data_IF_653302553116
#
_entry.id   IF_653302553116
#
_cell.length_a   1.000
_cell.length_b   1.000
_cell.length_c   1.000
_cell.angle_alpha   90.00
_cell.angle_beta   90.00
_cell.angle_gamma   90.00
#
_symmetry.space_group_name_H-M   'P 1'
#
loop_
_entity.id
_entity.type
_entity.pdbx_description
1 polymer ?
#
# COMPACT_ATOMS: atom_id res chain seq x y z
N UNK A 1 -46.13 7.36 50.40
CA UNK A 1 -45.48 7.68 49.39
C UNK A 1 -44.10 8.48 49.64
N UNK A 2 -43.68 8.98 50.35
CA UNK A 2 -42.52 8.80 50.79
C UNK A 2 -41.45 7.58 51.14
N UNK A 3 -42.03 6.99 51.91
CA UNK A 3 -41.38 5.73 52.18
C UNK A 3 -41.25 4.44 51.11
N UNK A 4 -42.15 4.39 49.86
CA UNK A 4 -41.79 4.38 48.94
C UNK A 4 -40.60 4.87 47.90
N UNK A 5 -40.53 5.90 47.52
CA UNK A 5 -39.66 6.77 47.29
C UNK A 5 -38.23 6.24 47.79
N UNK A 6 -38.00 6.22 49.50
CA UNK A 6 -36.72 5.59 49.79
C UNK A 6 -36.10 3.87 49.80
N UNK A 7 -37.47 3.46 49.46
CA UNK A 7 -37.24 1.86 48.79
C UNK A 7 -36.42 1.86 47.70
N UNK A 8 -36.98 2.62 46.81
CA UNK A 8 -36.35 2.54 45.65
C UNK A 8 -34.79 3.21 45.64
N UNK A 9 -34.44 4.24 46.33
CA UNK A 9 -33.06 5.06 46.27
C UNK A 9 -32.11 3.63 46.18
N UNK A 10 -32.17 3.01 47.20
CA UNK A 10 -30.80 2.01 46.85
C UNK A 10 -30.41 1.22 45.06
N UNK A 11 -31.64 0.85 44.79
CA UNK A 11 -32.09 -0.05 43.35
C UNK A 11 -31.54 1.21 42.91
N UNK A 12 -32.19 2.64 42.29
CA UNK A 12 -31.64 3.60 41.83
C UNK A 12 -30.31 3.81 41.67
N UNK A 13 -29.70 4.19 42.97
CA UNK A 13 -28.05 4.40 43.21
C UNK A 13 -26.99 2.70 41.92
N UNK A 14 -27.60 1.48 42.93
CA UNK A 14 -27.37 0.48 42.56
C UNK A 14 -26.59 0.45 40.42
N UNK A 15 -28.27 0.54 39.61
CA UNK A 15 -28.41 0.96 38.02
C UNK A 15 -27.80 1.76 38.18
N UNK A 16 -27.56 3.05 38.96
CA UNK A 16 -26.38 3.90 38.00
C UNK A 16 -25.16 4.08 37.67
N UNK A 17 -24.84 3.14 38.94
CA UNK A 17 -23.22 2.67 39.27
C UNK A 17 -22.94 1.78 38.06
N UNK A 18 -23.67 1.02 37.64
CA UNK A 18 -23.70 0.03 36.96
C UNK A 18 -23.22 0.40 35.15
N UNK A 19 -24.57 1.26 35.00
CA UNK A 19 -24.63 1.98 33.89
C UNK A 19 -23.43 2.57 33.61
N UNK A 20 -23.02 3.71 34.60
CA UNK A 20 -21.50 4.33 34.63
C UNK A 20 -20.44 3.07 34.00
N UNK A 21 -20.25 2.02 34.91
CA UNK A 21 -19.10 1.12 34.87
C UNK A 21 -19.28 0.99 33.17
N UNK A 22 -20.14 0.07 32.80
CA UNK A 22 -20.35 -0.11 31.38
C UNK A 22 -20.21 1.00 30.74
N UNK A 23 -20.30 2.27 30.60
CA UNK A 23 -20.23 3.09 29.75
C UNK A 23 -18.50 3.37 29.89
N UNK A 24 -18.28 3.05 30.74
CA UNK A 24 -16.26 3.74 31.36
C UNK A 24 -15.68 2.26 30.49
N UNK A 25 -16.18 1.35 30.21
CA UNK A 25 -15.52 0.22 29.74
C UNK A 25 -15.84 -0.27 28.22
N UNK A 26 -16.25 1.05 27.70
CA UNK A 26 -17.17 0.99 26.50
C UNK A 26 -15.98 1.97 25.90
N UNK A 27 -15.73 3.01 26.41
CA UNK A 27 -15.31 4.49 26.21
C UNK A 27 -13.87 3.51 25.98
N UNK A 28 -13.48 3.07 27.28
CA UNK A 28 -11.97 2.40 27.17
C UNK A 28 -11.81 1.73 25.49
N UNK A 29 -12.60 1.12 25.37
CA UNK A 29 -12.50 -0.26 23.84
C UNK A 29 -12.57 0.69 23.04
N UNK A 30 -13.77 1.91 22.52
CA UNK A 30 -13.87 3.00 21.98
C UNK A 30 -12.44 3.32 21.44
N UNK A 31 -11.67 4.10 22.38
CA UNK A 31 -10.11 4.78 22.43
C UNK A 31 -9.35 3.54 21.65
N UNK A 32 -9.30 2.75 22.25
CA UNK A 32 -7.97 1.47 21.98
C UNK A 32 -8.51 1.29 19.88
N UNK A 33 -9.65 0.89 19.84
CA UNK A 33 -10.05 0.71 18.36
C UNK A 33 -9.58 2.20 17.80
N UNK A 34 -9.71 3.47 17.77
CA UNK A 34 -9.81 4.03 17.05
C UNK A 34 -8.55 4.88 16.87
N UNK A 35 -7.36 4.65 18.27
CA UNK A 35 -5.85 4.27 18.43
C UNK A 35 -5.12 3.50 17.11
N UNK A 36 -5.96 2.26 17.31
CA UNK A 36 -5.58 1.33 16.59
C UNK A 36 -5.81 1.69 15.15
N UNK A 37 -7.06 2.18 14.57
CA UNK A 37 -7.51 2.70 13.24
C UNK A 37 -6.47 3.79 12.56
N UNK A 38 -6.49 4.83 13.56
CA UNK A 38 -5.26 5.99 13.19
C UNK A 38 -3.80 5.44 12.74
N UNK A 39 -3.48 4.75 13.23
CA UNK A 39 -2.50 3.58 13.46
C UNK A 39 -2.23 3.25 11.59
N UNK A 40 -3.07 2.41 11.45
CA UNK A 40 -3.07 1.27 10.32
C UNK A 40 -3.42 2.44 9.45
N UNK A 41 -4.10 3.64 9.43
CA UNK A 41 -4.38 4.50 8.75
C UNK A 41 -3.49 5.20 8.32
N UNK A 42 -2.40 6.05 9.39
CA UNK A 42 -1.14 6.60 8.91
C UNK A 42 0.04 5.38 8.66
N UNK A 43 -0.14 4.20 8.80
CA UNK A 43 0.65 3.29 7.78
C UNK A 43 0.64 2.87 6.13
N UNK A 44 -0.99 3.28 6.49
CA UNK A 44 -1.49 2.78 4.60
C UNK A 44 -1.07 4.66 3.71
N UNK A 45 -1.08 5.41 4.45
CA UNK A 45 -0.80 6.87 4.07
C UNK A 45 1.08 6.91 3.88
N UNK A 46 1.74 6.29 4.63
CA UNK A 46 3.02 6.46 4.51
C UNK A 46 3.64 5.38 3.69
N UNK A 47 2.93 4.11 3.15
CA UNK A 47 2.97 2.99 2.15
C UNK A 47 2.67 4.05 0.61
N UNK A 48 1.06 4.26 0.42
CA UNK A 48 0.83 5.27 -0.83
C UNK A 48 1.98 6.65 -1.00
N UNK A 49 2.78 7.10 0.13
CA UNK A 49 3.65 8.17 -0.17
C UNK A 49 5.02 7.59 -0.70
N UNK A 50 4.98 6.60 0.10
CA UNK A 50 6.59 5.99 -0.41
C UNK A 50 6.50 5.50 -1.64
N UNK A 51 5.05 4.99 -2.65
CA UNK A 51 5.06 4.24 -3.73
C UNK A 51 4.90 5.51 -4.86
N UNK A 52 3.99 6.87 -4.79
CA UNK A 52 4.36 7.84 -5.29
C UNK A 52 5.46 8.24 -5.54
N UNK A 53 6.53 8.26 -4.32
CA UNK A 53 7.74 9.32 -4.62
C UNK A 53 8.50 8.24 -5.22
N UNK A 54 8.29 6.91 -5.14
CA UNK A 54 9.21 6.21 -5.94
C UNK A 54 8.82 5.93 -7.70
N UNK A 55 7.35 6.26 -7.98
CA UNK A 55 6.97 6.36 -9.08
C UNK A 55 7.16 7.84 -9.61
N UNK A 56 7.10 8.84 -8.88
CA UNK A 56 7.54 9.97 -9.48
C UNK A 56 9.32 9.74 -9.72
N UNK A 57 10.14 9.10 -9.20
CA UNK A 57 11.57 8.98 -9.37
C UNK A 57 11.63 8.35 -10.83
N UNK A 58 10.87 7.21 -10.58
CA UNK A 58 10.78 6.61 -12.04
C UNK A 58 10.20 7.25 -13.24
N UNK A 59 8.97 7.47 -13.02
CA UNK A 59 8.56 8.27 -14.17
C UNK A 59 9.10 9.50 -14.82
N UNK A 60 9.80 10.47 -13.72
CA UNK A 60 10.28 11.62 -13.91
C UNK A 60 11.87 11.79 -13.78
N UNK A 61 12.36 10.87 -14.79
CA UNK A 61 14.03 10.84 -15.21
C UNK A 61 13.80 11.28 -17.13
N UNK A 62 12.76 12.54 -16.90
CA UNK A 62 12.17 12.73 -18.27
C UNK A 62 12.20 14.06 -19.11
N UNK A 63 12.30 15.08 -18.16
CA UNK A 63 12.36 16.22 -18.55
C UNK A 63 13.38 17.22 -19.31
N UNK A 64 14.83 16.34 -18.40
CA UNK A 64 15.91 17.15 -18.39
C UNK A 64 17.41 16.49 -18.91
N UNK A 65 17.40 15.50 -19.26
CA UNK A 65 18.52 14.00 -19.89
C UNK A 65 17.78 12.88 -20.52
N UNK A 66 18.08 13.61 -21.95
CA UNK A 66 18.44 12.59 -22.97
C UNK A 66 19.79 11.76 -22.93
N UNK A 67 20.28 11.01 -21.45
CA UNK A 67 21.43 10.90 -21.44
C UNK A 67 21.68 9.19 -22.23
N UNK A 68 21.83 9.39 -23.64
CA UNK A 68 21.59 8.23 -24.62
C UNK A 68 22.51 6.82 -23.90
N UNK A 69 21.89 6.31 -23.96
CA UNK A 69 21.89 4.79 -23.58
C UNK A 69 22.84 4.39 -25.00
N UNK A 70 24.08 4.65 -24.98
CA UNK A 70 25.35 3.56 -25.73
C UNK A 70 25.03 2.27 -25.16
N UNK A 71 23.88 1.67 -24.68
CA UNK A 71 23.82 0.41 -24.55
C UNK A 71 24.14 -0.40 -25.43
N UNK A 72 25.26 -0.90 -26.27
CA UNK A 72 25.79 -1.60 -27.09
C UNK A 72 25.33 -3.12 -25.94
N UNK A 73 24.32 -3.90 -26.36
CA UNK A 73 23.82 -4.91 -26.04
C UNK A 73 24.82 -6.03 -26.61
N UNK A 74 26.33 -6.07 -25.35
CA UNK A 74 26.60 -6.94 -25.56
C UNK A 74 26.02 -8.42 -25.63
N UNK A 75 25.73 -9.27 -26.52
CA UNK A 75 25.44 -10.50 -25.91
C UNK A 75 26.43 -11.57 -26.57
N UNK A 76 27.01 -12.35 -25.81
CA UNK A 76 27.89 -13.11 -25.49
C UNK A 76 26.96 -14.72 -26.64
N UNK A 77 27.34 -14.32 -27.25
CA UNK A 77 27.38 -15.50 -28.22
C UNK A 77 27.87 -16.20 -28.05
N UNK A 78 27.29 -17.16 -26.86
CA UNK A 78 28.09 -18.97 -26.77
C UNK A 78 27.72 -19.68 -28.15
N UNK A 79 28.98 -20.03 -28.95
CA UNK A 79 28.51 -20.44 -29.79
C UNK A 79 27.79 -22.17 -29.59
N UNK A 80 26.84 -22.33 -30.43
CA UNK A 80 26.50 -23.60 -30.43
C UNK A 80 27.62 -24.33 -31.08
N UNK A 81 28.14 -25.41 -30.92
CA UNK A 81 29.05 -26.33 -31.30
C UNK A 81 27.79 -26.44 -32.71
N UNK A 82 29.05 -26.98 -33.78
CA UNK A 82 28.76 -26.78 -35.34
C UNK A 82 27.93 -28.14 -35.27
N UNK A 83 26.52 -27.92 -35.21
CA UNK A 83 25.65 -28.80 -36.47
C UNK A 83 24.55 -28.55 -37.18
N UNK A 84 24.86 -28.66 -38.30
CA UNK A 84 24.49 -28.17 -39.34
C UNK A 84 22.89 -28.53 -39.76
N UNK A 85 22.43 -27.65 -40.12
CA UNK A 85 21.02 -27.19 -40.16
C UNK A 85 21.13 -26.63 -41.64
N UNK A 86 20.68 -26.66 -43.06
CA UNK A 86 20.85 -25.80 -43.79
C UNK A 86 19.08 -25.25 -43.94
N UNK A 87 18.87 -24.16 -43.98
CA UNK A 87 17.61 -23.64 -44.64
C UNK A 87 17.89 -22.24 -45.15
N UNK A 88 17.72 -22.08 -46.35
CA UNK A 88 17.56 -21.18 -47.43
C UNK A 88 18.12 -19.29 -47.31
N UNK A 89 18.38 -18.90 -47.95
CA UNK A 89 18.84 -17.69 -48.49
C UNK A 89 17.31 -16.54 -48.25
N UNK A 90 16.90 -15.96 -47.28
CA UNK A 90 16.02 -14.71 -47.24
C UNK A 90 16.30 -13.67 -47.35
N UNK A 91 16.59 -12.60 -49.07
CA UNK A 91 17.03 -11.78 -49.09
C UNK A 91 16.09 -10.68 -48.28
N UNK A 92 17.13 -9.98 -47.42
CA UNK A 92 16.50 -8.99 -46.85
C UNK A 92 16.74 -7.30 -47.38
N UNK A 93 15.34 -6.93 -48.09
CA UNK A 93 15.63 -5.54 -48.77
C UNK A 93 15.29 -4.52 -47.81
N UNK A 94 16.83 -3.65 -47.88
CA UNK A 94 16.96 -2.83 -47.29
C UNK A 94 16.11 -1.47 -47.74
N UNK A 95 15.08 -1.06 -47.38
CA UNK A 95 14.47 0.20 -47.32
C UNK A 95 15.34 1.43 -47.50
N UNK A 96 16.00 2.44 -48.05
CA UNK A 96 16.53 4.13 -47.53
C UNK A 96 15.22 4.88 -47.56
N UNK A 97 14.62 5.37 -46.06
CA UNK A 97 13.61 6.38 -46.40
C UNK A 97 14.91 7.99 -46.35
N UNK A 98 14.63 9.01 -47.31
CA UNK A 98 15.13 9.62 -47.16
C UNK A 98 14.57 10.55 -46.38
#
# INVERSE_FOLDING_TARGET
MQKEIEKQKPVLRHNWYKTEKELEVTLTYNREILDKLLREYAGEVDKVNKKRYVNERIIRPGSAKHQGFDATLKMNFFSPSREKWNFAESKVDVYKIK
#
